data_IF_502423086734
#
_entry.id   IF_502423086734
#
_cell.length_a   1.000
_cell.length_b   1.000
_cell.length_c   1.000
_cell.angle_alpha   90.00
_cell.angle_beta   90.00
_cell.angle_gamma   90.00
#
_symmetry.space_group_name_H-M   'P 1'
#
loop_
_entity.id
_entity.type
_entity.pdbx_description
1 polymer ?
#
# COMPACT_ATOMS: atom_id res chain seq x y z
N UNK A 1 -53.02 -14.83 -22.85
CA UNK A 1 -53.75 -14.56 -21.73
C UNK A 1 -53.29 -15.04 -20.13
N UNK A 2 -53.11 -14.44 -19.33
CA UNK A 2 -52.76 -14.27 -17.77
C UNK A 2 -52.61 -13.37 -17.31
N UNK A 3 -52.84 -12.44 -16.72
CA UNK A 3 -52.91 -10.89 -16.07
C UNK A 3 -51.47 -10.38 -15.51
N UNK A 4 -51.46 -9.18 -15.35
CA UNK A 4 -50.07 -8.79 -14.34
C UNK A 4 -50.78 -8.10 -13.29
N UNK A 5 -50.14 -8.38 -12.22
CA UNK A 5 -50.45 -7.77 -11.09
C UNK A 5 -49.04 -8.01 -9.83
N UNK A 6 -48.68 -6.79 -9.05
CA UNK A 6 -49.30 -5.90 -8.76
C UNK A 6 -47.87 -4.62 -8.28
N UNK A 7 -48.71 -3.58 -8.60
CA UNK A 7 -47.91 -2.19 -8.27
C UNK A 7 -48.57 -1.58 -7.11
N UNK A 8 -47.12 -1.70 -6.45
CA UNK A 8 -47.25 -1.35 -4.61
C UNK A 8 -47.01 -0.27 -4.31
N UNK A 9 -47.35 0.95 -4.26
CA UNK A 9 -47.58 2.62 -4.26
C UNK A 9 -47.50 2.47 -2.73
N UNK A 10 -45.92 3.54 -2.43
CA UNK A 10 -46.36 4.45 -1.36
C UNK A 10 -46.28 3.51 0.17
N UNK A 11 -45.32 4.39 0.68
CA UNK A 11 -45.46 5.18 2.23
C UNK A 11 -44.14 6.19 2.22
N UNK A 12 -44.33 7.57 1.31
CA UNK A 12 -43.66 8.78 2.17
C UNK A 12 -43.52 8.94 3.40
N UNK A 13 -43.11 9.02 4.84
CA UNK A 13 -42.99 9.62 5.89
C UNK A 13 -42.27 10.99 5.51
N UNK A 14 -43.09 12.05 5.47
CA UNK A 14 -42.59 13.01 6.40
C UNK A 14 -41.45 13.10 7.47
N UNK A 15 -40.35 13.50 7.67
CA UNK A 15 -39.20 12.99 8.40
C UNK A 15 -38.74 14.68 8.44
N UNK A 16 -39.79 15.99 9.09
CA UNK A 16 -39.25 16.86 9.71
C UNK A 16 -38.69 17.01 10.85
N UNK A 17 -37.32 16.68 11.02
CA UNK A 17 -36.23 16.57 12.26
C UNK A 17 -34.85 17.34 12.13
N UNK A 18 -35.33 18.41 12.28
CA UNK A 18 -33.84 19.27 13.47
C UNK A 18 -32.71 18.95 12.31
N UNK A 19 -32.74 20.22 11.72
CA UNK A 19 -31.70 20.76 11.20
C UNK A 19 -30.50 21.45 12.15
N UNK A 20 -29.71 20.61 12.76
CA UNK A 20 -28.39 20.62 13.61
C UNK A 20 -27.27 19.84 12.51
N UNK A 21 -26.71 20.30 11.50
CA UNK A 21 -26.09 20.00 11.51
C UNK A 21 -24.35 20.67 11.42
N UNK A 22 -23.70 20.32 12.74
CA UNK A 22 -23.01 20.50 13.46
C UNK A 22 -21.75 20.19 12.42
N UNK A 23 -21.11 20.65 11.69
CA UNK A 23 -20.37 20.34 10.32
C UNK A 23 -18.93 19.96 10.83
N UNK A 24 -19.46 18.92 11.58
CA UNK A 24 -18.12 17.91 12.21
C UNK A 24 -17.26 18.09 10.96
N UNK A 25 -16.40 19.22 10.77
CA UNK A 25 -15.37 18.86 9.66
C UNK A 25 -14.75 17.89 9.47
N UNK A 26 -14.69 16.32 9.02
CA UNK A 26 -13.99 15.51 9.11
C UNK A 26 -12.81 15.74 8.44
N UNK A 27 -11.26 15.29 9.25
CA UNK A 27 -10.41 15.84 8.92
C UNK A 27 -9.94 15.09 7.64
N UNK A 28 -10.01 16.61 6.71
CA UNK A 28 -9.83 16.35 5.21
C UNK A 28 -7.81 16.08 5.25
N UNK A 29 -7.34 15.05 4.67
CA UNK A 29 -6.13 14.26 4.47
C UNK A 29 -5.58 15.98 3.69
N UNK A 30 -4.33 16.04 3.59
CA UNK A 30 -3.46 17.17 3.03
C UNK A 30 -3.23 16.41 1.72
N UNK A 31 -2.55 17.04 0.29
CA UNK A 31 -2.33 17.34 -0.85
C UNK A 31 -1.52 15.93 -0.59
N UNK A 32 -1.52 14.60 -1.49
CA UNK A 32 -0.77 13.13 -1.78
C UNK A 32 0.51 13.44 -1.45
N UNK A 33 1.09 14.18 -2.40
CA UNK A 33 2.52 14.83 -2.46
C UNK A 33 3.24 15.00 -1.32
N UNK A 34 2.20 16.10 -0.41
CA UNK A 34 2.76 16.27 0.82
C UNK A 34 2.85 15.34 2.01
N UNK A 35 1.46 14.48 1.82
CA UNK A 35 1.48 13.02 2.86
C UNK A 35 2.51 12.40 2.37
N UNK A 36 2.84 11.47 1.43
CA UNK A 36 3.83 10.90 0.86
C UNK A 36 5.37 11.62 1.56
N UNK A 37 5.67 13.14 1.39
CA UNK A 37 7.19 13.48 1.42
C UNK A 37 7.11 12.95 2.97
N UNK A 38 5.81 13.82 4.13
CA UNK A 38 5.65 13.64 5.25
C UNK A 38 5.83 11.88 6.00
N UNK A 39 5.07 11.16 5.10
CA UNK A 39 5.02 9.68 5.58
C UNK A 39 6.60 9.02 5.64
N UNK A 40 7.06 9.08 3.99
CA UNK A 40 8.89 8.82 3.69
C UNK A 40 9.99 8.89 4.81
N UNK A 41 9.55 10.63 4.96
CA UNK A 41 10.08 11.14 6.35
C UNK A 41 10.31 10.82 7.84
N UNK A 42 9.24 10.79 7.99
CA UNK A 42 8.58 10.03 9.28
C UNK A 42 9.06 8.42 9.58
N UNK A 43 8.87 7.54 8.74
CA UNK A 43 9.17 6.15 8.27
C UNK A 43 10.53 5.93 7.99
N UNK A 44 11.04 6.88 8.31
CA UNK A 44 12.70 6.76 7.27
C UNK A 44 12.72 5.63 6.43
N UNK A 45 11.47 5.52 5.70
CA UNK A 45 11.86 4.65 4.50
C UNK A 45 12.72 4.58 3.40
N UNK A 46 13.64 3.39 3.08
CA UNK A 46 14.82 3.22 2.52
C UNK A 46 14.20 3.55 0.93
N UNK A 47 15.34 4.25 0.05
CA UNK A 47 15.08 4.06 -1.18
C UNK A 47 14.35 2.86 -1.93
N UNK A 48 15.40 1.53 -1.43
CA UNK A 48 14.40 0.32 -2.38
C UNK A 48 13.21 0.03 -2.23
N UNK A 49 12.77 -0.07 -0.68
CA UNK A 49 11.49 -0.24 0.24
C UNK A 49 10.71 0.40 -0.80
N UNK A 50 10.54 2.20 -0.99
CA UNK A 50 9.98 3.14 -2.11
C UNK A 50 10.02 2.74 -3.00
N UNK A 51 10.69 2.25 -3.77
CA UNK A 51 10.94 1.41 -5.07
C UNK A 51 9.90 0.47 -5.42
N UNK A 52 10.01 -0.40 -4.07
CA UNK A 52 8.51 -1.30 -4.48
C UNK A 52 7.71 -1.13 -3.89
N UNK A 53 7.29 -0.33 -3.07
CA UNK A 53 5.93 0.18 -3.29
C UNK A 53 5.33 0.86 -4.53
N UNK A 54 6.18 1.90 -5.42
CA UNK A 54 6.06 2.15 -6.29
C UNK A 54 5.62 0.73 -7.68
N UNK A 55 6.73 -0.14 -7.48
CA UNK A 55 6.01 -1.31 -8.44
C UNK A 55 5.00 -2.04 -8.30
N UNK A 56 4.15 -2.00 -6.77
CA UNK A 56 2.91 -2.12 -6.44
C UNK A 56 2.17 -1.81 -6.96
N UNK A 57 2.26 -0.19 -7.02
CA UNK A 57 1.17 0.73 -7.35
C UNK A 57 1.41 0.82 -9.16
N UNK A 58 2.04 0.49 -9.30
CA UNK A 58 2.28 0.04 -11.13
C UNK A 58 1.38 -1.02 -11.37
N UNK A 59 1.60 -2.14 -10.59
CA UNK A 59 0.98 -3.56 -11.02
C UNK A 59 -0.83 -3.44 -10.89
N UNK A 60 -1.20 -2.46 -9.29
CA UNK A 60 -2.13 -2.58 -9.17
C UNK A 60 -3.17 -1.91 -10.42
N UNK A 61 -2.32 -0.51 -10.60
CA UNK A 61 -2.95 0.24 -11.91
C UNK A 61 -3.15 -0.97 -13.38
N UNK A 62 -2.37 -1.69 -13.43
CA UNK A 62 -2.25 -2.97 -14.96
C UNK A 62 -3.30 -3.65 -14.11
N UNK A 63 -3.82 -4.13 -13.43
CA UNK A 63 -4.59 -5.29 -12.16
C UNK A 63 -5.87 -4.81 -12.92
N UNK A 64 -6.09 -3.12 -12.29
CA UNK A 64 -7.54 -2.88 -12.34
C UNK A 64 -7.67 -2.35 -13.79
N UNK A 65 -7.03 -1.55 -14.54
CA UNK A 65 -7.31 -1.41 -15.82
C UNK A 65 -8.07 -2.84 -16.80
N UNK A 66 -6.77 -3.77 -16.43
CA UNK A 66 -7.16 -5.43 -17.45
C UNK A 66 -8.67 -5.61 -17.06
N UNK A 67 -9.01 -6.00 -15.33
CA UNK A 67 -10.21 -5.71 -14.61
C UNK A 67 -11.05 -5.21 -15.21
N UNK A 68 -11.09 -3.70 -16.13
CA UNK A 68 -12.15 -3.05 -15.70
C UNK A 68 -12.21 -3.19 -17.41
N UNK A 69 -11.33 -3.77 -18.17
CA UNK A 69 -11.64 -3.85 -19.89
C UNK A 69 -12.36 -4.92 -20.07
N UNK A 70 -12.80 -5.77 -18.80
CA UNK A 70 -13.59 -6.84 -19.04
C UNK A 70 -15.27 -6.40 -18.35
N UNK A 71 -15.16 -5.87 -17.31
CA UNK A 71 -16.66 -5.23 -17.03
C UNK A 71 -16.41 -3.62 -17.10
N UNK A 72 -17.67 -3.37 -18.17
CA UNK A 72 -18.10 -2.14 -18.35
C UNK A 72 -18.36 -1.17 -17.71
N UNK A 73 -16.85 -0.41 -17.30
CA UNK A 73 -17.16 0.90 -16.58
C UNK A 73 -17.84 1.85 -16.04
N UNK A 74 -18.93 1.70 -15.02
CA UNK A 74 -19.49 2.86 -14.79
C UNK A 74 -19.42 3.70 -13.55
N UNK A 75 -18.73 3.18 -12.15
CA UNK A 75 -19.15 3.73 -11.13
C UNK A 75 -17.85 2.81 -10.31
N UNK A 76 -16.04 3.11 -10.46
CA UNK A 76 -15.05 3.12 -9.60
C UNK A 76 -14.84 4.26 -9.08
N UNK A 77 -15.42 5.05 -8.24
CA UNK A 77 -15.13 6.38 -7.90
C UNK A 77 -13.47 6.74 -7.48
N UNK A 78 -12.84 7.20 -8.12
CA UNK A 78 -11.54 7.49 -7.50
C UNK A 78 -11.33 8.54 -6.56
N UNK A 79 -12.19 8.32 -5.55
CA UNK A 79 -11.87 9.52 -3.91
C UNK A 79 -10.56 9.28 -3.99
N UNK A 80 -10.07 10.76 -3.61
CA UNK A 80 -9.38 11.47 -3.37
C UNK A 80 -8.71 10.51 -2.06
N UNK A 81 -9.13 10.00 -1.70
CA UNK A 81 -8.78 9.44 -0.09
C UNK A 81 -8.06 8.05 -0.42
N UNK A 82 -9.20 7.27 -1.15
CA UNK A 82 -8.62 6.09 -2.02
C UNK A 82 -6.87 6.27 -2.44
N UNK A 83 -6.48 7.39 -3.08
CA UNK A 83 -4.84 7.10 -3.51
C UNK A 83 -3.85 7.46 -2.18
N UNK A 84 -4.48 7.61 -1.32
CA UNK A 84 -3.92 7.95 0.03
C UNK A 84 -3.85 6.42 0.78
N UNK A 85 -4.87 5.78 0.87
CA UNK A 85 -4.92 4.69 1.43
C UNK A 85 -4.41 3.85 0.62
N UNK A 86 -4.25 3.67 -0.85
CA UNK A 86 -3.55 2.64 -1.58
C UNK A 86 -1.94 2.99 -1.35
N UNK A 87 -1.66 4.05 -1.28
CA UNK A 87 -0.34 4.01 -1.18
C UNK A 87 0.35 3.73 -0.06
N UNK A 88 -0.17 4.00 0.87
CA UNK A 88 -0.42 3.57 2.70
C UNK A 88 0.38 1.98 2.88
N UNK A 89 -1.03 1.45 2.14
CA UNK A 89 -0.83 -0.18 1.93
C UNK A 89 0.28 -0.41 0.88
N UNK A 90 0.72 0.06 0.19
CA UNK A 90 1.22 -0.19 -1.07
C UNK A 90 3.19 -0.26 0.04
N UNK A 91 3.14 0.96 1.16
CA UNK A 91 4.36 1.63 1.61
C UNK A 91 4.29 0.24 2.77
N UNK A 92 3.04 -0.25 3.46
CA UNK A 92 3.42 -1.08 4.36
C UNK A 92 3.57 -2.63 4.00
N UNK A 93 3.04 -2.93 3.02
CA UNK A 93 3.84 -4.56 2.32
C UNK A 93 5.43 -4.36 1.61
N UNK A 94 5.56 -3.00 0.96
CA UNK A 94 7.04 -2.87 0.76
C UNK A 94 8.13 -2.76 2.08
N UNK A 95 7.81 -2.07 3.21
CA UNK A 95 8.36 -2.09 4.11
C UNK A 95 9.04 -3.72 4.64
N UNK A 96 7.26 -4.49 4.58
CA UNK A 96 7.38 -5.96 5.71
C UNK A 96 8.35 -7.06 4.23
N UNK A 97 8.08 -6.79 3.30
CA UNK A 97 8.85 -7.60 2.42
C UNK A 97 10.33 -7.37 2.34
N UNK A 98 10.74 -5.89 2.55
CA UNK A 98 12.12 -5.51 2.31
C UNK A 98 12.75 -6.04 3.72
N UNK A 99 12.12 -6.31 5.08
CA UNK A 99 12.77 -6.96 6.03
C UNK A 99 13.13 -7.79 6.77
N UNK A 100 11.74 -8.86 5.47
CA UNK A 100 11.51 -10.63 5.61
C UNK A 100 12.13 -10.83 3.95
N UNK A 101 13.48 -10.84 3.63
CA UNK A 101 13.27 -11.57 2.35
C UNK A 101 13.03 -12.98 2.16
N UNK A 102 12.25 -13.44 1.11
CA UNK A 102 11.64 -14.88 1.35
C UNK A 102 13.12 -15.65 1.52
N UNK A 103 13.15 -16.22 1.99
CA UNK A 103 14.10 -17.27 2.26
C UNK A 103 14.07 -18.39 1.46
N UNK A 104 15.24 -18.05 0.67
CA UNK A 104 15.18 -18.47 -0.79
C UNK A 104 15.29 -20.10 -0.36
N UNK A 105 14.56 -21.01 -1.49
CA UNK A 105 15.22 -22.59 -0.62
C UNK A 105 16.70 -23.09 -0.80
N UNK A 106 17.10 -22.99 0.39
CA UNK A 106 18.03 -23.42 0.42
C UNK A 106 18.25 -25.01 0.65
N UNK A 107 18.91 -25.35 -0.39
CA UNK A 107 18.57 -27.15 -0.93
C UNK A 107 19.83 -27.50 0.41
N UNK A 108 18.99 -27.67 1.50
CA UNK A 108 19.68 -27.95 2.60
C UNK A 108 20.67 -29.25 2.34
N UNK A 109 21.65 -29.13 2.62
CA UNK A 109 22.79 -29.85 2.93
C UNK A 109 22.84 -29.91 4.35
N UNK A 110 22.38 -31.49 4.52
CA UNK A 110 22.34 -31.75 6.06
C UNK A 110 23.62 -31.29 6.87
N UNK A 111 23.60 -30.94 7.57
CA UNK A 111 24.83 -31.00 8.81
C UNK A 111 24.47 -30.43 9.97
N UNK A 112 24.10 -31.19 10.89
CA UNK A 112 23.36 -31.05 12.36
C UNK A 112 24.79 -31.02 13.14
N UNK A 113 24.64 -29.36 13.74
CA UNK A 113 25.15 -29.40 14.69
C UNK A 113 24.55 -28.44 16.03
N UNK A 114 24.21 -29.08 16.81
CA UNK A 114 23.41 -28.68 18.27
C UNK A 114 23.93 -27.33 18.65
N UNK A 115 23.82 -26.03 18.99
CA UNK A 115 24.02 -25.28 19.94
C UNK A 115 23.07 -24.30 19.86
N UNK A 116 22.36 -24.29 21.57
CA UNK A 116 21.48 -23.59 21.70
C UNK A 116 22.32 -22.02 22.62
N UNK A 117 21.75 -20.74 22.14
CA UNK A 117 22.38 -19.31 22.50
C UNK A 117 21.67 -18.88 22.42
N UNK A 118 20.77 -18.55 23.75
CA UNK A 118 19.71 -17.51 23.91
C UNK A 118 20.17 -16.24 23.89
N UNK A 119 19.58 -15.08 23.08
CA UNK A 119 20.31 -13.91 23.23
C UNK A 119 19.09 -12.85 23.31
N UNK A 120 18.96 -12.36 24.52
CA UNK A 120 18.24 -11.25 24.99
C UNK A 120 18.50 -10.55 23.67
N UNK A 121 17.71 -9.51 23.37
CA UNK A 121 17.42 -8.72 22.54
C UNK A 121 17.45 -7.04 23.14
N UNK A 122 18.41 -6.35 23.73
CA UNK A 122 17.86 -5.06 24.72
C UNK A 122 17.31 -4.02 23.34
N UNK A 123 15.95 -3.77 23.56
CA UNK A 123 14.85 -3.48 22.99
C UNK A 123 14.93 -1.98 23.37
N UNK A 124 16.25 -1.44 21.96
CA UNK A 124 15.95 0.02 21.70
C UNK A 124 14.44 -0.10 20.98
N UNK A 125 13.64 1.24 21.09
CA UNK A 125 12.46 1.00 20.40
C UNK A 125 12.73 1.69 18.80
N UNK A 126 12.75 1.08 17.88
CA UNK A 126 12.99 1.40 16.55
C UNK A 126 11.55 1.08 16.34
N UNK A 127 10.89 2.19 16.47
CA UNK A 127 9.57 1.70 15.98
C UNK A 127 8.98 1.18 14.29
N UNK A 128 9.64 0.16 14.02
CA UNK A 128 9.59 -0.61 12.92
C UNK A 128 8.15 0.09 12.00
N UNK A 129 8.22 0.85 11.39
CA UNK A 129 7.23 1.25 10.49
C UNK A 129 6.43 0.37 9.65
N UNK A 130 6.86 -1.17 10.01
CA UNK A 130 6.06 -1.96 9.50
C UNK A 130 5.01 -2.18 10.12
N UNK A 131 4.50 -1.86 11.64
CA UNK A 131 3.38 -1.59 12.00
C UNK A 131 2.40 -1.29 11.57
N UNK A 132 0.98 -1.65 11.61
CA UNK A 132 -0.15 -0.98 10.63
C UNK A 132 -0.20 0.16 12.33
N UNK A 133 -0.24 -0.14 13.36
CA UNK A 133 -0.32 0.67 14.57
C UNK A 133 0.20 1.75 14.62
N UNK A 134 1.71 1.60 14.08
CA UNK A 134 2.71 2.83 13.91
C UNK A 134 1.94 4.07 13.00
N UNK A 135 1.77 3.07 11.59
CA UNK A 135 1.80 3.72 10.54
C UNK A 135 0.24 4.64 10.57
N UNK A 136 -0.90 3.66 11.45
CA UNK A 136 -2.21 4.33 11.95
C UNK A 136 -1.75 6.02 12.94
N UNK A 137 -0.86 5.80 13.46
CA UNK A 137 -1.07 6.76 14.32
C UNK A 137 0.32 8.07 14.03
N UNK A 138 0.95 7.83 12.89
CA UNK A 138 1.59 8.63 11.93
C UNK A 138 0.29 9.61 11.25
N UNK A 139 -0.28 8.42 10.39
CA UNK A 139 -1.46 9.54 9.40
C UNK A 139 -2.25 9.99 10.13
N UNK A 140 -2.64 9.39 11.59
CA UNK A 140 -3.80 10.54 12.50
C UNK A 140 -5.36 10.29 12.06
N UNK A 141 -4.97 9.90 10.97
CA UNK A 141 -6.59 9.93 9.81
C UNK A 141 -6.82 8.38 9.93
N UNK A 142 -6.39 7.62 9.67
CA UNK A 142 -6.65 5.83 9.81
C UNK A 142 -6.72 5.23 11.09
N UNK A 143 -7.60 4.37 11.31
CA UNK A 143 -7.06 3.30 12.57
C UNK A 143 -6.23 2.26 12.16
N UNK A 144 -5.64 1.51 13.06
CA UNK A 144 -4.93 0.77 12.38
C UNK A 144 -5.60 -0.65 11.80
N UNK A 145 -7.05 -0.74 12.55
CA UNK A 145 -7.73 -1.91 11.57
C UNK A 145 -7.96 -1.70 10.22
N UNK A 146 -8.51 -0.10 9.80
CA UNK A 146 -8.40 0.31 8.52
C UNK A 146 -7.44 0.17 7.44
N UNK A 147 -6.01 0.34 8.44
CA UNK A 147 -4.73 0.05 8.24
C UNK A 147 -4.52 -1.09 7.55
N UNK A 148 -5.03 -1.98 8.51
CA UNK A 148 -5.10 -3.84 8.11
C UNK A 148 -6.00 -4.12 7.39
N UNK A 149 -7.20 -3.81 7.11
CA UNK A 149 -7.91 -4.02 5.67
C UNK A 149 -7.59 -3.49 4.81
N UNK A 150 -6.78 -2.11 4.35
CA UNK A 150 -5.86 -1.29 3.19
C UNK A 150 -5.15 -2.81 2.57
N UNK A 151 -3.92 -3.20 3.97
CA UNK A 151 -2.94 -4.01 3.47
C UNK A 151 -4.07 -5.21 2.93
N UNK A 152 -4.91 -5.87 3.30
CA UNK A 152 -5.07 -6.92 2.79
C UNK A 152 -5.57 -7.14 1.33
N UNK A 153 -6.95 -6.22 1.49
CA UNK A 153 -7.45 -5.82 -0.28
C UNK A 153 -6.24 -5.54 -0.63
N UNK A 154 -4.92 -4.40 -0.87
CA UNK A 154 -4.23 -4.74 -1.50
C UNK A 154 -3.48 -5.99 -2.37
N UNK A 155 -2.72 -6.89 -1.20
CA UNK A 155 -2.16 -7.89 -1.25
C UNK A 155 -3.12 -8.59 -2.04
N UNK A 156 -4.83 -8.97 -1.79
CA UNK A 156 -5.66 -9.52 -2.63
C UNK A 156 -6.06 -8.83 -4.39
N UNK A 157 -5.38 -7.69 -4.47
CA UNK A 157 -5.71 -6.94 -5.60
C UNK A 157 -4.41 -7.48 -6.31
N UNK A 158 -3.20 -7.67 -5.56
CA UNK A 158 -1.75 -8.30 -6.39
C UNK A 158 -1.78 -9.65 -6.54
N UNK A 159 -3.08 -10.51 -5.95
CA UNK A 159 -2.70 -12.13 -6.41
C UNK A 159 -1.68 -12.24 -5.41
N UNK A 160 -1.32 -11.91 -4.38
CA UNK A 160 -0.21 -12.66 -3.39
C UNK A 160 0.94 -12.35 -4.39
N UNK A 161 1.44 -11.20 -5.30
CA UNK A 161 2.36 -11.49 -6.22
C UNK A 161 3.86 -9.93 -6.06
N UNK A 162 3.71 -10.37 -4.45
CA UNK A 162 4.90 -9.81 -3.79
C UNK A 162 6.25 -9.25 -4.63
N UNK A 163 6.36 -10.55 -5.04
CA UNK A 163 8.40 -10.72 -5.11
C UNK A 163 8.24 -10.02 -6.03
N UNK A 164 9.68 -9.29 -6.02
CA UNK A 164 10.31 -8.16 -7.24
C UNK A 164 11.99 -8.59 -7.46
N UNK A 165 12.17 -9.43 -8.65
CA UNK A 165 13.30 -9.71 -9.05
C UNK A 165 14.22 -8.28 -9.02
N UNK A 166 15.79 -8.56 -8.53
CA UNK A 166 16.80 -7.16 -8.54
C UNK A 166 16.42 -6.79 -10.15
N UNK A 167 16.65 -7.32 -11.19
CA UNK A 167 16.90 -7.23 -12.85
C UNK A 167 14.95 -6.17 -13.02
N UNK A 168 14.44 -6.76 -12.56
CA UNK A 168 13.11 -6.02 -12.81
C UNK A 168 12.88 -4.73 -11.98
N UNK A 169 13.28 -4.84 -11.13
CA UNK A 169 13.23 -3.60 -9.90
C UNK A 169 14.81 -2.81 -10.76
N UNK A 170 15.65 -2.87 -10.86
CA UNK A 170 16.60 -2.05 -11.88
C UNK A 170 16.11 -1.51 -13.49
N UNK A 171 15.51 -2.59 -14.16
CA UNK A 171 14.73 -1.97 -15.24
C UNK A 171 13.64 -0.44 -14.86
N UNK A 172 12.89 -1.28 -13.75
CA UNK A 172 11.96 -0.11 -13.22
C UNK A 172 12.61 1.32 -12.78
N UNK A 173 13.87 1.38 -11.80
CA UNK A 173 14.05 2.52 -11.49
C UNK A 173 15.40 2.77 -12.59
N UNK A 174 15.55 2.27 -13.81
CA UNK A 174 16.14 3.20 -15.00
C UNK A 174 14.58 3.70 -15.72
N UNK A 175 14.01 3.07 -15.89
CA UNK A 175 12.37 3.70 -16.67
C UNK A 175 12.33 5.28 -15.53
N UNK A 176 12.23 5.22 -14.16
CA UNK A 176 12.01 6.28 -13.28
C UNK A 176 12.71 7.33 -13.28
N UNK A 177 14.48 7.12 -13.59
CA UNK A 177 15.21 7.85 -13.71
C UNK A 177 14.68 8.58 -15.03
N UNK A 178 14.85 7.55 -16.42
CA UNK A 178 14.46 8.94 -17.25
C UNK A 178 13.38 9.69 -17.07
N UNK A 179 12.52 9.16 -16.43
CA UNK A 179 11.28 10.16 -16.48
C UNK A 179 11.38 11.10 -15.22
N UNK A 180 12.28 10.96 -13.98
CA UNK A 180 12.40 11.68 -13.10
C UNK A 180 13.59 12.17 -12.88
N UNK A 181 14.54 12.92 -12.77
CA UNK A 181 16.17 12.92 -13.04
C UNK A 181 16.31 13.07 -11.52
N UNK A 182 15.65 14.14 -11.01
CA UNK A 182 16.13 14.67 -9.57
C UNK A 182 16.16 13.10 -8.46
N UNK A 183 15.32 11.93 -9.54
CA UNK A 183 15.82 10.79 -8.59
C UNK A 183 16.99 9.81 -8.81
N UNK A 184 17.32 10.34 -9.83
CA UNK A 184 19.09 9.72 -10.63
C UNK A 184 20.09 10.64 -9.51
N UNK A 185 19.77 12.14 -9.17
CA UNK A 185 20.70 12.81 -8.47
C UNK A 185 20.30 12.18 -7.05
N UNK A 186 19.21 11.78 -6.45
CA UNK A 186 19.46 11.65 -4.80
C UNK A 186 19.66 10.15 -4.63
N UNK A 187 20.15 9.47 -5.45
CA UNK A 187 21.35 8.12 -4.82
C UNK A 187 20.50 6.87 -6.26
N UNK A 188 19.46 7.68 -7.39
CA UNK A 188 18.98 6.32 -8.13
C UNK A 188 20.13 5.28 -9.12
N UNK A 189 21.41 6.45 -9.18
CA UNK A 189 22.40 5.72 -9.87
C UNK A 189 22.94 4.30 -9.46
N UNK A 190 23.39 5.20 -8.07
CA UNK A 190 23.94 4.31 -7.06
C UNK A 190 23.59 3.12 -6.79
N UNK A 191 21.92 2.79 -6.76
CA UNK A 191 21.20 1.52 -6.65
C UNK A 191 20.92 0.92 -7.59
N UNK A 192 20.80 1.40 -8.83
CA UNK A 192 21.15 0.80 -10.27
C UNK A 192 22.06 0.12 -10.37
N UNK A 193 23.34 0.50 -10.15
CA UNK A 193 24.63 -0.31 -10.06
C UNK A 193 24.54 -1.23 -9.43
N UNK A 194 24.08 -0.78 -8.12
CA UNK A 194 23.87 -2.13 -7.05
C UNK A 194 23.31 -3.12 -7.52
N UNK A 195 21.87 -2.83 -8.25
CA UNK A 195 20.81 -4.06 -8.46
C UNK A 195 21.13 -4.56 -10.05
N UNK A 196 22.61 -4.35 -10.51
CA UNK A 196 22.94 -4.55 -11.64
C UNK A 196 24.46 -6.11 -11.35
N UNK A 197 24.75 -5.52 -10.58
CA UNK A 197 25.88 -6.41 -10.16
C UNK A 197 25.54 -7.49 -9.62
#
# INVERSE_FOLDING_TARGET
>A
MMDPMCISTLSSVPRDGADSSDDVSCPQPPALHVFIRRLVRLTATTLPTFLLAHVYLTRLVIAVTAAASKASLASAPCSRDAAHRVFLAALLLATKVSEDPPALPSGSSVTSTDSTASCSSSSTLCMSASSPATLAAICGVYTSREVQTMERSLLKALGHRLWVSAPRMAEFLDRLCDAEPELALAGGEDLLHLLRG
#
